data_IF_899452212046
#
_entry.id   IF_899452212046
#
_cell.length_a   1.000
_cell.length_b   1.000
_cell.length_c   1.000
_cell.angle_alpha   90.00
_cell.angle_beta   90.00
_cell.angle_gamma   90.00
#
_symmetry.space_group_name_H-M   'P 1'
#
loop_
_entity.id
_entity.type
_entity.pdbx_description
1 polymer ?
#
# COMPACT_ATOMS: atom_id res chain seq x y z
N UNK A 1 -13.35 -18.14 -19.27
CA UNK A 1 -12.47 -18.29 -18.52
C UNK A 1 -12.51 -17.04 -17.33
N UNK A 2 -12.44 -17.89 -16.13
CA UNK A 2 -12.24 -17.22 -14.85
C UNK A 2 -11.76 -15.46 -15.13
N UNK A 3 -12.36 -14.95 -14.53
CA UNK A 3 -11.46 -13.72 -14.53
C UNK A 3 -10.86 -13.46 -13.51
N UNK A 4 -9.22 -12.84 -13.82
CA UNK A 4 -8.45 -12.45 -12.63
C UNK A 4 -8.62 -11.89 -11.42
N UNK A 5 -8.27 -12.02 -10.21
CA UNK A 5 -8.80 -11.21 -8.95
C UNK A 5 -7.35 -10.35 -8.91
N UNK A 6 -8.30 -8.84 -9.03
CA UNK A 6 -7.26 -7.76 -8.12
C UNK A 6 -7.51 -7.29 -6.81
N UNK A 7 -7.14 -7.23 -5.64
CA UNK A 7 -7.42 -6.72 -4.71
C UNK A 7 -6.77 -5.24 -4.60
N UNK A 8 -7.26 -4.04 -4.34
CA UNK A 8 -6.98 -2.80 -4.21
C UNK A 8 -6.88 -2.41 -2.79
N UNK A 9 -6.08 -1.94 -2.00
CA UNK A 9 -6.60 -1.09 -0.89
C UNK A 9 -6.70 0.54 -0.77
N UNK A 10 -7.78 0.99 -0.31
CA UNK A 10 -7.98 2.33 -0.43
C UNK A 10 -8.86 2.51 -1.62
N UNK A 11 -9.04 1.75 -2.41
CA UNK A 11 -9.40 1.82 -3.47
C UNK A 11 -10.57 2.74 -3.81
N UNK A 12 -11.47 3.42 -3.13
CA UNK A 12 -12.02 4.81 -3.08
C UNK A 12 -11.64 6.07 -2.99
N UNK A 13 -9.85 5.98 -2.44
CA UNK A 13 -9.46 7.13 -2.24
C UNK A 13 -8.92 8.02 -3.76
N UNK A 14 -8.18 8.90 -3.70
CA UNK A 14 -7.79 9.36 -5.08
C UNK A 14 -6.89 8.67 -6.54
N UNK A 15 -5.88 7.87 -5.75
CA UNK A 15 -4.96 7.51 -6.11
C UNK A 15 -5.49 6.33 -6.54
N UNK A 16 -6.32 5.22 -5.70
CA UNK A 16 -7.20 3.62 -5.87
C UNK A 16 -8.27 3.94 -6.43
N UNK A 17 -8.80 4.90 -6.79
CA UNK A 17 -9.74 4.95 -7.81
C UNK A 17 -9.38 4.93 -9.27
N UNK A 18 -8.70 5.77 -9.27
CA UNK A 18 -7.60 5.87 -10.67
C UNK A 18 -6.99 3.91 -11.27
N UNK A 19 -6.34 3.76 -10.13
CA UNK A 19 -5.88 2.35 -10.28
C UNK A 19 -6.96 0.87 -10.52
N UNK A 20 -7.82 1.32 -9.58
CA UNK A 20 -8.99 0.46 -10.24
C UNK A 20 -9.42 0.63 -11.35
N UNK A 21 -9.62 2.07 -11.77
CA UNK A 21 -10.20 1.92 -13.06
C UNK A 21 -9.20 1.40 -14.13
N UNK A 22 -7.87 1.75 -13.72
CA UNK A 22 -7.19 1.12 -15.00
C UNK A 22 -7.16 -1.01 -14.87
N UNK A 23 -7.28 -0.86 -13.71
CA UNK A 23 -7.22 -2.60 -13.41
C UNK A 23 -8.58 -3.22 -14.10
N UNK A 24 -9.20 -2.08 -14.01
CA UNK A 24 -11.15 -2.94 -14.47
C UNK A 24 -11.09 -2.59 -15.90
N UNK A 25 -10.68 -1.56 -16.54
CA UNK A 25 -10.30 -1.69 -17.98
C UNK A 25 -9.50 -2.92 -18.78
N UNK A 26 -8.56 -3.32 -18.17
CA UNK A 26 -7.91 -4.22 -17.87
C UNK A 26 -8.74 -5.56 -18.18
N UNK A 27 -10.12 -6.11 -17.57
CA UNK A 27 -10.76 -6.95 -17.57
C UNK A 27 -10.77 -7.73 -16.03
N UNK A 28 -9.83 -7.67 -15.50
CA UNK A 28 -9.93 -7.88 -14.00
C UNK A 28 -10.76 -7.91 -13.05
N UNK A 29 -10.93 -9.02 -12.37
CA UNK A 29 -12.62 -9.37 -11.24
C UNK A 29 -11.92 -8.06 -10.31
N UNK A 30 -12.71 -7.21 -9.53
CA UNK A 30 -11.83 -6.63 -8.58
C UNK A 30 -12.23 -6.26 -7.09
N UNK A 31 -11.43 -6.83 -6.14
CA UNK A 31 -12.02 -6.23 -4.87
C UNK A 31 -11.65 -5.07 -4.12
N UNK A 32 -12.42 -4.13 -4.09
CA UNK A 32 -11.92 -2.80 -3.12
C UNK A 32 -12.05 -3.34 -1.86
N UNK A 33 -10.81 -2.87 -1.49
CA UNK A 33 -10.76 -2.91 -0.03
C UNK A 33 -10.65 -2.00 0.37
N UNK A 34 -11.83 -1.57 0.99
CA UNK A 34 -11.97 0.25 1.60
C UNK A 34 -12.40 -0.03 2.82
N UNK A 35 -12.02 1.35 3.63
CA UNK A 35 -12.60 1.53 5.37
C UNK A 35 -13.95 1.57 5.43
N UNK A 36 -14.21 2.56 4.46
CA UNK A 36 -15.93 2.90 4.44
C UNK A 36 -16.37 2.49 3.07
N UNK A 37 -17.26 1.39 3.40
CA UNK A 37 -17.41 0.47 2.19
C UNK A 37 -19.01 1.52 1.46
N UNK A 38 -19.65 2.64 2.25
CA UNK A 38 -20.76 2.97 2.16
C UNK A 38 -20.11 4.40 0.66
N UNK A 39 -19.25 5.04 0.53
CA UNK A 39 -18.46 5.81 0.36
C UNK A 39 -17.76 5.29 -0.81
N UNK A 40 -17.27 4.11 -0.66
CA UNK A 40 -16.70 3.20 -1.46
C UNK A 40 -17.90 2.59 -2.88
N UNK A 41 -19.08 1.99 -2.51
CA UNK A 41 -20.15 1.96 -3.02
C UNK A 41 -20.06 3.07 -4.20
N UNK A 42 -20.63 4.23 -3.78
CA UNK A 42 -20.77 5.54 -4.97
C UNK A 42 -19.38 5.42 -5.77
N UNK A 43 -18.61 5.04 -5.39
CA UNK A 43 -16.95 5.33 -6.59
C UNK A 43 -17.09 4.09 -7.78
N UNK A 44 -17.83 2.78 -7.30
CA UNK A 44 -18.13 1.45 -7.49
C UNK A 44 -18.83 1.53 -8.58
N UNK A 45 -19.97 2.69 -8.49
CA UNK A 45 -21.15 2.83 -9.72
C UNK A 45 -20.49 3.30 -10.24
N UNK A 46 -19.85 4.77 -10.41
CA UNK A 46 -18.96 5.40 -11.22
C UNK A 46 -18.07 4.57 -11.77
N UNK A 47 -17.43 3.55 -11.13
CA UNK A 47 -16.26 3.13 -11.93
C UNK A 47 -16.85 2.07 -13.05
N UNK A 48 -18.11 1.45 -12.70
CA UNK A 48 -18.88 0.33 -13.31
C UNK A 48 -19.17 0.95 -14.50
N UNK A 49 -19.95 2.07 -14.86
CA UNK A 49 -20.29 2.80 -15.56
C UNK A 49 -19.31 3.37 -16.80
N UNK A 50 -18.23 3.92 -15.90
CA UNK A 50 -17.13 4.06 -16.57
C UNK A 50 -16.27 3.38 -17.76
N UNK A 51 -16.00 2.51 -17.32
CA UNK A 51 -15.33 0.88 -17.62
C UNK A 51 -16.24 -0.19 -18.27
N UNK A 52 -17.37 -0.38 -18.17
CA UNK A 52 -17.97 -1.02 -18.70
C UNK A 52 -18.14 -2.57 -17.45
N UNK A 53 -17.07 -2.70 -16.59
CA UNK A 53 -16.61 -4.04 -15.74
C UNK A 53 -17.90 -4.55 -14.46
N UNK A 54 -18.53 -4.99 -14.44
CA UNK A 54 -19.76 -4.93 -13.52
C UNK A 54 -19.00 -5.84 -12.42
N UNK A 55 -17.60 -6.75 -12.86
CA UNK A 55 -17.09 -7.73 -11.63
C UNK A 55 -16.24 -6.73 -10.84
N UNK A 56 -17.15 -5.96 -9.82
CA UNK A 56 -16.35 -4.83 -9.11
C UNK A 56 -17.21 -5.25 -7.64
N UNK A 57 -16.45 -5.31 -6.68
CA UNK A 57 -17.10 -5.65 -5.59
C UNK A 57 -16.34 -4.97 -4.07
N UNK A 58 -17.04 -4.39 -3.23
CA UNK A 58 -16.44 -3.61 -2.19
C UNK A 58 -16.66 -4.52 -0.87
N UNK A 59 -15.66 -4.20 -0.36
CA UNK A 59 -15.12 -4.97 0.80
C UNK A 59 -14.81 -4.53 2.19
N UNK A 60 -15.22 -3.98 3.53
CA UNK A 60 -14.51 -3.78 4.15
C UNK A 60 -12.90 -4.23 4.70
N UNK A 61 -12.45 -3.12 5.37
CA UNK A 61 -11.05 -3.46 5.84
C UNK A 61 -10.54 -2.15 6.17
N UNK A 62 -10.22 -2.41 7.87
CA UNK A 62 -9.52 -1.69 8.44
C UNK A 62 -8.09 -1.64 9.51
N UNK A 63 -7.13 -1.27 7.84
CA UNK A 63 -5.81 -1.76 8.35
C UNK A 63 -4.96 -0.95 9.61
N UNK A 64 -6.23 -0.09 10.42
CA UNK A 64 -5.88 0.05 11.95
C UNK A 64 -6.77 -1.00 12.73
N UNK A 65 -7.19 -1.98 12.26
CA UNK A 65 -7.43 -3.22 13.15
C UNK A 65 -6.88 -4.11 12.69
N UNK A 66 -6.05 -4.82 13.23
CA UNK A 66 -5.24 -6.36 12.73
C UNK A 66 -6.31 -7.13 12.50
N UNK A 67 -7.26 -7.83 13.52
CA UNK A 67 -8.43 -8.45 13.47
C UNK A 67 -9.35 -8.40 12.14
N UNK A 68 -9.62 -7.15 11.45
CA UNK A 68 -10.53 -6.78 10.26
C UNK A 68 -9.71 -7.22 9.31
N UNK A 69 -8.03 -6.86 9.09
CA UNK A 69 -7.45 -7.49 8.13
C UNK A 69 -7.14 -8.96 8.13
N UNK A 70 -6.85 -9.20 9.12
CA UNK A 70 -6.96 -11.03 9.62
C UNK A 70 -8.32 -11.62 8.67
N UNK A 71 -9.67 -10.92 9.41
CA UNK A 71 -11.12 -11.57 8.99
C UNK A 71 -11.39 -11.55 7.41
N UNK A 72 -10.39 -10.37 6.66
CA UNK A 72 -10.32 -9.86 5.22
C UNK A 72 -9.87 -10.97 4.49
N UNK A 73 -8.97 -11.70 4.93
CA UNK A 73 -7.81 -12.52 4.39
C UNK A 73 -8.43 -13.73 4.37
N UNK A 74 -9.10 -14.01 5.38
CA UNK A 74 -9.91 -15.30 5.77
C UNK A 74 -10.73 -15.57 4.86
N UNK A 75 -11.36 -14.47 4.79
CA UNK A 75 -12.52 -14.67 4.13
C UNK A 75 -12.20 -14.83 2.18
N UNK A 76 -11.31 -14.65 2.01
CA UNK A 76 -10.96 -15.09 0.64
C UNK A 76 -10.13 -16.39 0.45
N UNK A 77 -9.35 -17.04 1.82
CA UNK A 77 -9.10 -18.25 1.72
C UNK A 77 -9.67 -18.99 1.96
N UNK A 78 -10.93 -18.63 2.47
CA UNK A 78 -11.99 -19.45 2.24
C UNK A 78 -12.60 -19.85 1.28
N UNK A 79 -12.75 -18.83 0.58
CA UNK A 79 -12.75 -18.68 -1.08
C UNK A 79 -11.95 -19.80 -1.65
N UNK A 80 -11.10 -19.85 -1.94
CA UNK A 80 -9.84 -20.30 -2.10
C UNK A 80 -9.45 -19.87 -3.71
N UNK A 81 -9.30 -18.20 -3.65
CA UNK A 81 -9.74 -17.69 -5.34
C UNK A 81 -8.34 -17.18 -5.51
N UNK A 82 -7.41 -17.48 -6.37
CA UNK A 82 -6.47 -16.90 -6.80
C UNK A 82 -5.99 -15.95 -6.54
N UNK A 83 -5.33 -14.88 -6.00
CA UNK A 83 -4.98 -13.72 -6.25
C UNK A 83 -3.93 -13.14 -7.29
N UNK A 84 -4.43 -12.50 -8.60
CA UNK A 84 -3.44 -12.55 -9.79
C UNK A 84 -2.61 -11.02 -9.52
N UNK A 85 -3.18 -9.79 -8.55
CA UNK A 85 -3.26 -8.45 -8.43
C UNK A 85 -3.41 -8.21 -6.87
N UNK A 86 -2.35 -7.77 -6.30
CA UNK A 86 -2.60 -7.10 -4.55
C UNK A 86 -1.87 -5.37 -4.77
N UNK A 87 -2.59 -4.97 -4.61
CA UNK A 87 -2.29 -3.33 -4.52
C UNK A 87 -2.38 -2.56 -3.55
N UNK A 88 -1.17 -3.09 -2.28
CA UNK A 88 -1.46 -2.04 -1.09
C UNK A 88 -1.10 -0.39 -1.13
N UNK A 89 -2.07 -0.09 -1.63
CA UNK A 89 -2.22 1.22 -1.54
C UNK A 89 -2.93 2.29 -0.42
N UNK A 90 -3.66 1.93 0.12
CA UNK A 90 -4.08 2.65 1.45
C UNK A 90 -3.20 3.02 2.18
N UNK A 91 -3.00 4.46 2.61
CA UNK A 91 -2.12 5.23 3.42
C UNK A 91 -2.71 5.99 4.12
N UNK A 92 -2.13 6.54 5.55
CA UNK A 92 -2.17 8.14 6.15
C UNK A 92 -1.15 8.86 6.51
N UNK A 93 -1.51 9.59 7.34
CA UNK A 93 -0.47 10.54 7.74
C UNK A 93 -1.06 11.57 8.71
N UNK A 94 -1.55 11.15 9.86
CA UNK A 94 -2.04 11.36 11.55
C UNK A 94 -1.50 12.69 11.35
N UNK A 95 -2.95 13.96 11.95
CA UNK A 95 -2.26 14.60 12.36
C UNK A 95 -1.53 14.61 13.91
N UNK A 96 -2.25 13.91 14.82
CA UNK A 96 -1.93 13.65 16.24
C UNK A 96 -1.40 12.27 16.55
N UNK A 97 -1.20 11.65 17.46
CA UNK A 97 -0.91 10.27 17.65
C UNK A 97 -1.97 10.31 18.12
N UNK A 98 -2.54 8.65 17.37
CA UNK A 98 -3.72 7.94 18.11
C UNK A 98 -3.18 6.25 17.86
N UNK A 99 -3.54 6.43 19.25
CA UNK A 99 -3.17 4.54 19.17
C UNK A 99 -4.29 3.67 18.68
N UNK A 100 -3.97 2.56 17.81
CA UNK A 100 -5.08 1.12 17.56
C UNK A 100 -5.33 0.32 18.71
N UNK A 101 -6.34 -0.15 18.51
CA UNK A 101 -6.77 -1.32 19.56
C UNK A 101 -5.99 -2.27 19.85
N UNK A 102 -4.89 -2.79 18.58
CA UNK A 102 -3.88 -3.41 19.04
C UNK A 102 -2.29 -2.85 19.68
N UNK A 103 -2.49 -1.49 20.29
CA UNK A 103 -1.04 -0.95 20.72
C UNK A 103 -0.87 -0.22 19.82
N UNK A 104 -1.05 0.27 18.52
CA UNK A 104 -0.03 0.15 17.63
C UNK A 104 -0.50 2.16 17.23
N UNK A 105 0.65 2.70 16.95
CA UNK A 105 0.50 3.87 16.39
C UNK A 105 -0.09 3.97 14.95
N UNK A 106 -1.27 4.83 14.80
CA UNK A 106 -2.04 4.41 13.61
C UNK A 106 -1.47 4.39 12.29
N UNK A 107 -0.50 5.42 11.99
CA UNK A 107 -0.10 5.61 10.92
C UNK A 107 0.96 4.61 10.61
N UNK A 108 1.57 3.63 11.42
CA UNK A 108 2.49 2.81 11.56
C UNK A 108 1.25 1.56 11.29
N UNK A 109 0.23 1.28 11.55
CA UNK A 109 -0.49 0.55 11.74
C UNK A 109 -0.70 0.24 9.80
N UNK A 110 -1.64 1.45 9.75
CA UNK A 110 -2.40 1.53 7.91
C UNK A 110 -1.26 1.49 7.28
N UNK A 111 0.00 2.15 7.33
CA UNK A 111 1.24 2.34 6.44
C UNK A 111 2.08 0.79 6.15
N UNK A 112 1.92 0.11 7.10
CA UNK A 112 2.68 -0.88 6.97
C UNK A 112 2.78 -2.13 7.87
N UNK A 113 1.81 -2.43 8.91
CA UNK A 113 1.50 -3.36 9.79
C UNK A 113 0.45 -4.50 9.25
N UNK A 114 -0.80 -3.25 8.71
CA UNK A 114 -1.40 -3.86 7.79
C UNK A 114 -1.25 -4.97 6.64
N UNK A 115 -0.74 -3.29 5.47
CA UNK A 115 -0.63 -4.41 4.59
C UNK A 115 0.42 -5.66 4.93
N UNK A 116 1.70 -5.46 5.64
CA UNK A 116 2.36 -7.18 5.69
C UNK A 116 1.27 -8.04 6.41
N UNK A 117 0.61 -7.52 7.58
CA UNK A 117 -0.70 -9.08 7.73
C UNK A 117 -1.53 -9.11 6.55
N UNK A 118 -1.86 -8.75 5.76
CA UNK A 118 -2.59 -8.95 4.24
C UNK A 118 -2.10 -9.74 3.29
N UNK A 119 -1.05 -9.03 3.20
CA UNK A 119 0.12 -9.86 2.11
C UNK A 119 0.31 -11.01 2.41
N UNK A 120 1.10 -11.44 3.95
CA UNK A 120 1.55 -12.60 4.47
C UNK A 120 0.01 -13.36 4.77
N UNK A 121 -0.98 -13.01 4.74
CA UNK A 121 -2.16 -13.92 5.00
C UNK A 121 -2.54 -14.85 3.59
N UNK A 122 -2.22 -13.58 2.78
CA UNK A 122 -2.91 -13.98 1.25
C UNK A 122 -1.88 -14.65 0.36
N UNK A 123 -0.34 -14.44 0.80
CA UNK A 123 0.55 -15.52 0.17
C UNK A 123 0.03 -17.15 -0.42
N UNK A 124 -0.89 -17.84 0.47
CA UNK A 124 -1.29 -19.26 -0.04
C UNK A 124 -2.02 -19.42 -1.28
N UNK A 125 -2.68 -17.68 -1.54
CA UNK A 125 -3.61 -17.62 -2.70
C UNK A 125 -2.88 -16.78 -3.81
N UNK A 126 -1.35 -16.79 -3.84
CA UNK A 126 -0.69 -16.09 -5.15
C UNK A 126 0.49 -17.27 -5.72
N UNK A 127 0.91 -17.07 -6.68
CA UNK A 127 1.72 -17.92 -7.23
C UNK A 127 2.43 -17.45 -8.24
N UNK A 128 2.92 -17.99 -9.58
CA UNK A 128 3.39 -17.75 -10.34
C UNK A 128 2.46 -16.96 -11.83
N UNK A 129 3.21 -15.01 -11.66
CA UNK A 129 2.68 -14.07 -12.37
C UNK A 129 1.36 -13.56 -11.33
N UNK A 130 1.69 -13.39 -10.09
CA UNK A 130 0.81 -12.77 -9.15
C UNK A 130 2.02 -11.45 -8.95
N UNK A 131 1.48 -10.56 -8.88
CA UNK A 131 1.78 -8.83 -8.76
C UNK A 131 1.67 -8.30 -7.30
N UNK A 132 2.40 -7.91 -6.37
CA UNK A 132 2.35 -7.72 -5.31
C UNK A 132 2.94 -5.55 -5.57
N UNK A 133 1.98 -4.92 -5.70
CA UNK A 133 2.79 -3.21 -5.53
C UNK A 133 2.24 -2.90 -4.25
N UNK A 134 3.36 -2.40 -3.43
CA UNK A 134 3.40 -1.44 -2.55
C UNK A 134 3.48 0.05 -2.54
N UNK A 135 2.79 1.01 -2.33
CA UNK A 135 2.61 2.24 -2.01
C UNK A 135 3.35 3.10 -1.28
N UNK A 136 4.59 3.63 -2.31
CA UNK A 136 5.73 4.01 -0.91
C UNK A 136 5.58 5.52 -1.24
N UNK A 137 6.67 6.06 -0.65
CA UNK A 137 6.88 7.57 -1.18
C UNK A 137 8.18 8.02 -0.76
N UNK A 138 8.76 9.25 -1.75
CA UNK A 138 9.95 9.36 -1.54
C UNK A 138 10.57 9.78 -0.40
N UNK A 139 9.82 9.97 0.55
CA UNK A 139 10.39 9.97 2.19
C UNK A 139 10.86 9.05 3.18
N UNK A 140 10.58 7.45 1.96
CA UNK A 140 11.53 6.61 2.35
C UNK A 140 12.82 7.08 2.92
N UNK A 141 13.41 7.94 1.86
CA UNK A 141 14.82 8.09 1.66
C UNK A 141 15.27 9.15 3.02
N UNK A 142 14.31 9.40 4.19
CA UNK A 142 14.70 10.29 5.39
C UNK A 142 14.01 9.50 6.46
N UNK A 143 13.66 8.74 6.35
CA UNK A 143 13.11 7.35 7.42
C UNK A 143 13.66 6.83 8.13
N UNK A 144 13.71 6.66 9.57
CA UNK A 144 14.74 5.74 10.11
C UNK A 144 13.75 4.75 10.94
N UNK A 145 13.95 3.48 11.38
CA UNK A 145 13.96 2.38 12.49
C UNK A 145 14.62 2.65 13.46
N UNK A 146 14.14 3.00 14.35
CA UNK A 146 14.37 3.10 15.51
C UNK A 146 12.97 1.69 16.84
N UNK A 147 14.17 0.74 16.44
CA UNK A 147 13.80 -0.65 17.58
C UNK A 147 14.04 -0.30 19.16
N UNK A 148 13.43 -0.10 20.55
CA UNK A 148 11.80 -0.68 19.96
C UNK A 148 10.93 0.05 19.72
N UNK A 149 10.97 1.18 19.41
CA UNK A 149 10.39 2.89 19.39
C UNK A 149 9.48 2.76 18.27
N UNK A 150 9.72 1.70 16.91
CA UNK A 150 9.06 1.65 15.88
C UNK A 150 8.19 1.73 15.55
N UNK A 151 7.12 1.27 16.48
CA UNK A 151 5.48 0.68 16.58
C UNK A 151 5.06 1.36 17.29
N UNK A 152 5.60 2.43 18.40
CA UNK A 152 4.73 3.70 18.83
C UNK A 152 4.17 3.16 20.05
N UNK A 153 4.31 1.75 20.43
CA UNK A 153 2.87 1.21 21.92
C UNK A 153 3.31 2.06 22.55
N UNK A 154 2.31 3.27 22.94
CA UNK A 154 1.95 3.65 23.91
C UNK A 154 3.14 4.57 24.26
N UNK A 155 4.21 4.57 23.29
CA UNK A 155 5.39 6.10 23.98
C UNK A 155 4.52 7.54 23.94
N UNK A 156 4.77 8.11 25.08
CA UNK A 156 4.92 9.69 25.60
C UNK A 156 5.64 10.35 25.55
N UNK A 157 5.43 11.70 24.74
CA UNK A 157 6.38 12.58 23.81
C UNK A 157 5.56 13.21 22.61
N UNK A 158 6.73 13.96 22.10
CA UNK A 158 6.29 14.89 20.92
C UNK A 158 6.31 13.90 19.84
N UNK A 159 4.88 14.07 19.00
CA UNK A 159 4.39 13.89 18.31
C UNK A 159 4.99 14.41 16.58
N UNK A 160 5.55 13.37 15.71
CA UNK A 160 6.24 14.79 14.41
C UNK A 160 5.64 13.45 13.63
N UNK A 161 4.29 14.24 13.02
CA UNK A 161 3.47 13.41 12.02
C UNK A 161 4.64 12.69 10.46
N UNK A 162 5.72 13.97 9.99
CA UNK A 162 6.90 13.75 8.92
C UNK A 162 7.56 12.34 9.02
N UNK A 163 8.04 12.72 10.63
CA UNK A 163 9.61 11.51 10.66
C UNK A 163 8.47 10.27 10.79
N UNK A 164 7.24 9.89 11.75
CA UNK A 164 6.39 8.82 11.56
C UNK A 164 6.17 8.31 10.13
N UNK A 165 5.33 9.19 9.40
CA UNK A 165 5.44 8.53 8.05
C UNK A 165 6.75 8.23 6.89
N UNK A 166 7.60 9.30 7.39
CA UNK A 166 9.16 8.39 6.86
C UNK A 166 9.34 7.50 6.93
N UNK A 167 9.25 7.17 8.44
CA UNK A 167 9.22 5.79 8.95
C UNK A 167 8.30 4.40 8.27
N UNK A 168 7.59 4.77 8.05
CA UNK A 168 6.53 4.01 7.95
C UNK A 168 6.96 3.83 6.38
N UNK A 169 6.89 4.53 5.31
CA UNK A 169 7.53 4.37 4.11
C UNK A 169 9.00 3.78 3.84
N UNK A 170 9.67 3.81 4.96
CA UNK A 170 10.97 3.53 4.91
C UNK A 170 10.53 1.54 4.93
N UNK A 171 9.81 1.20 6.24
CA UNK A 171 9.47 0.03 6.33
C UNK A 171 8.68 -0.85 5.53
N UNK A 172 8.13 -0.10 4.48
CA UNK A 172 7.18 -0.55 3.42
C UNK A 172 8.29 -0.71 2.17
N UNK A 173 9.19 -0.25 2.09
CA UNK A 173 10.03 -0.09 0.71
C UNK A 173 11.13 -1.20 1.31
N UNK A 174 11.52 -1.63 2.59
CA UNK A 174 12.36 -2.76 2.68
C UNK A 174 11.40 -3.55 3.48
N UNK A 175 10.48 -4.32 3.49
CA UNK A 175 9.67 -5.06 3.06
C UNK A 175 9.35 -5.19 1.82
N UNK A 176 9.37 -4.73 0.96
CA UNK A 176 8.80 -4.87 -0.96
C UNK A 176 10.13 -5.64 -0.88
N UNK A 177 11.65 -5.70 -0.78
CA UNK A 177 12.76 -6.13 -0.94
C UNK A 177 12.96 -7.52 -0.04
N UNK A 178 12.49 -7.35 0.37
CA UNK A 178 12.88 -8.48 2.13
C UNK A 178 11.68 -9.71 1.14
N UNK A 179 10.59 -9.26 0.81
CA UNK A 179 9.41 -10.30 0.64
C UNK A 179 9.52 -10.49 -0.83
N UNK A 180 10.30 -9.62 -2.04
CA UNK A 180 10.40 -9.90 -3.37
C UNK A 180 11.71 -11.11 -2.92
N UNK A 181 12.37 -11.25 -2.15
CA UNK A 181 13.58 -12.57 -1.97
C UNK A 181 13.10 -13.69 -1.94
N UNK A 182 12.21 -13.61 -0.71
CA UNK A 182 11.84 -14.92 0.12
C UNK A 182 10.35 -15.44 -0.47
N UNK A 183 9.89 -14.66 -1.76
CA UNK A 183 8.87 -15.32 -2.47
C UNK A 183 9.28 -15.42 -4.35
N UNK A 184 10.83 -15.39 -4.42
CA UNK A 184 11.70 -15.40 -6.08
C UNK A 184 11.07 -16.86 -6.54
N UNK A 185 10.95 -17.72 -6.11
CA UNK A 185 11.04 -18.98 -6.02
C UNK A 185 9.51 -19.56 -6.32
N UNK A 186 8.61 -18.70 -6.17
CA UNK A 186 7.12 -18.88 -6.12
C UNK A 186 6.62 -18.42 -7.42
N UNK A 187 7.24 -17.06 -8.20
CA UNK A 187 7.24 -16.53 -9.56
C UNK A 187 5.95 -15.07 -9.26
N UNK A 188 6.29 -14.77 -7.69
CA UNK A 188 5.38 -13.86 -7.27
C UNK A 188 6.47 -12.70 -7.68
N UNK A 189 6.22 -11.44 -8.27
CA UNK A 189 6.40 -10.54 -8.83
C UNK A 189 6.09 -9.15 -7.34
N UNK A 190 7.09 -8.86 -6.56
CA UNK A 190 6.75 -7.59 -5.46
C UNK A 190 7.33 -6.15 -5.62
N UNK A 191 7.22 -5.54 -5.66
CA UNK A 191 7.67 -3.80 -6.07
C UNK A 191 7.11 -2.93 -5.32
N UNK A 192 7.37 -1.63 -5.53
CA UNK A 192 7.32 -0.64 -4.98
C UNK A 192 6.90 0.61 -5.47
N UNK A 193 5.79 1.40 -5.71
CA UNK A 193 5.48 2.52 -6.46
C UNK A 193 5.76 3.63 -5.68
N UNK A 194 6.61 4.58 -6.11
CA UNK A 194 6.58 6.01 -5.85
C UNK A 194 5.62 6.96 -6.54
N UNK A 195 5.04 7.08 -6.04
CA UNK A 195 3.77 8.33 -6.77
C UNK A 195 4.29 9.74 -7.16
N UNK A 196 5.21 10.11 -6.33
CA UNK A 196 5.76 11.67 -6.30
C UNK A 196 4.62 12.07 -5.54
N UNK A 197 4.97 13.63 -5.44
CA UNK A 197 3.69 14.44 -5.03
C UNK A 197 2.99 14.66 -5.30
N UNK A 198 1.62 14.28 -4.76
CA UNK A 198 0.10 13.88 -5.28
C UNK A 198 -0.67 14.74 -4.52
N UNK A 199 -1.13 15.52 -5.35
CA UNK A 199 -2.49 16.59 -4.19
C UNK A 199 -3.56 15.49 -3.64
N UNK A 200 -3.29 15.09 -3.11
CA UNK A 200 -4.61 13.88 -2.28
C UNK A 200 -4.75 14.37 -1.20
N UNK A 201 -5.89 14.51 -0.22
CA UNK A 201 -6.20 14.59 1.34
C UNK A 201 -5.08 14.34 2.49
N UNK A 202 -4.11 13.69 2.21
CA UNK A 202 -2.70 13.32 3.11
C UNK A 202 -2.05 14.16 3.07
N UNK A 203 -1.67 15.37 2.08
CA UNK A 203 -0.97 16.58 2.45
C UNK A 203 -1.36 17.87 2.87
N UNK A 204 -2.90 18.02 2.30
CA UNK A 204 -3.64 18.89 3.31
C UNK A 204 -3.35 19.20 4.86
N UNK A 205 -2.24 20.44 4.85
CA UNK A 205 -2.05 20.64 6.49
C UNK A 205 -2.33 21.55 7.33
N UNK A 206 -4.00 21.74 6.56
CA UNK A 206 -5.22 22.79 7.21
C UNK A 206 -4.28 24.27 7.73
N UNK A 207 -3.33 24.46 6.93
CA UNK A 207 -2.59 25.76 7.79
C UNK A 207 -2.78 27.08 6.79
N UNK A 208 -2.75 28.40 7.64
CA UNK A 208 -3.52 29.62 6.84
C UNK A 208 -2.41 29.84 5.89
N UNK A 209 -1.19 29.11 5.91
CA UNK A 209 -0.28 29.77 4.57
C UNK A 209 -0.51 28.32 3.06
N UNK A 210 -1.38 27.10 3.20
CA UNK A 210 -1.63 26.11 2.53
C UNK A 210 -2.43 26.42 1.06
N UNK A 211 -2.89 27.66 1.07
CA UNK A 211 -2.84 28.87 -0.66
C UNK A 211 -2.03 29.35 -1.15
N UNK A 212 -0.87 29.78 -0.53
CA UNK A 212 0.86 30.08 -0.93
C UNK A 212 1.43 29.15 -1.23
N UNK A 213 1.22 27.46 -0.48
CA UNK A 213 2.32 26.82 -0.91
C UNK A 213 1.79 25.79 -2.28
N UNK A 214 0.37 26.14 -2.01
CA UNK A 214 -0.11 25.21 -3.14
C UNK A 214 0.05 26.32 -4.86
N UNK A 215 -0.04 27.21 -5.01
CA UNK A 215 0.47 28.19 -5.48
C UNK A 215 1.88 27.89 -6.24
N UNK A 216 3.13 27.70 -5.68
CA UNK A 216 4.33 27.78 -5.24
C UNK A 216 4.38 26.23 -5.68
N UNK A 217 3.19 25.53 -4.95
CA UNK A 217 4.54 24.17 -5.87
C UNK A 217 3.24 23.38 -6.41
N UNK A 218 2.55 24.09 -7.08
CA UNK A 218 1.25 23.63 -8.33
C UNK A 218 2.51 23.04 -9.37
N UNK A 219 3.06 23.58 -9.93
CA UNK A 219 3.92 23.09 -11.67
C UNK A 219 4.60 21.22 -11.00
N UNK A 220 5.03 20.94 -9.49
CA UNK A 220 5.37 19.78 -9.23
C UNK A 220 3.82 18.95 -8.24
N UNK A 221 3.00 19.17 -8.34
CA UNK A 221 2.08 18.48 -7.64
C UNK A 221 1.42 17.51 -8.57
N UNK A 222 1.35 16.55 -8.68
CA UNK A 222 0.54 15.10 -9.41
C UNK A 222 -0.70 15.47 -9.23
N UNK A 223 -1.59 15.13 -10.21
CA UNK A 223 -3.13 14.77 -10.56
C UNK A 223 -3.08 13.32 -9.74
N UNK A 224 -4.17 12.65 -8.83
CA UNK A 224 -4.53 11.27 -9.04
C UNK A 224 -4.34 10.34 -9.57
N UNK A 225 -4.32 10.72 -11.02
CA UNK A 225 -4.22 9.64 -12.24
C UNK A 225 -2.59 9.79 -12.39
N UNK A 226 -1.83 10.39 -12.75
CA UNK A 226 -0.50 10.72 -12.89
C UNK A 226 0.02 9.81 -11.88
N UNK A 227 -0.42 10.58 -10.44
CA UNK A 227 0.32 9.69 -9.00
C UNK A 227 0.08 7.98 -9.32
N UNK A 228 -0.89 7.61 -9.82
CA UNK A 228 -1.52 6.29 -9.83
C UNK A 228 -0.55 5.59 -10.87
N UNK A 229 0.01 6.54 -12.09
CA UNK A 229 0.47 5.99 -13.24
C UNK A 229 1.75 4.79 -13.34
N UNK A 230 2.64 4.60 -12.22
CA UNK A 230 3.99 4.25 -11.21
C UNK A 230 3.19 2.75 -11.17
N UNK A 231 1.85 2.80 -10.54
CA UNK A 231 1.50 1.56 -9.97
C UNK A 231 0.78 0.98 -10.68
N UNK A 232 0.16 1.70 -12.13
CA UNK A 232 -0.70 0.79 -13.28
C UNK A 232 -0.06 0.28 -13.68
N UNK A 233 1.47 0.74 -14.08
CA UNK A 233 2.59 0.34 -15.01
C UNK A 233 2.90 -1.34 -14.20
N UNK A 234 3.24 -0.90 -12.78
CA UNK A 234 3.57 -2.18 -11.94
C UNK A 234 2.88 -3.35 -12.47
N UNK A 235 1.33 -3.24 -12.39
CA UNK A 235 0.17 -4.42 -12.18
C UNK A 235 -0.11 -4.65 -13.50
N UNK A 236 0.27 -4.14 -14.45
CA UNK A 236 -0.48 -3.98 -15.91
C UNK A 236 0.65 -4.71 -16.85
N UNK A 237 1.75 -3.84 -16.93
CA UNK A 237 1.99 -4.13 -18.26
C UNK A 237 3.35 -5.37 -18.13
N UNK A 238 3.45 -5.73 -19.30
CA UNK A 238 4.38 -6.70 -19.64
C UNK A 238 5.89 -6.79 -19.17
N UNK A 239 6.35 -5.61 -19.56
CA UNK A 239 7.51 -5.56 -18.98
C UNK A 239 7.85 -5.37 -18.07
N UNK A 240 7.18 -4.91 -17.12
CA UNK A 240 7.41 -4.89 -15.75
C UNK A 240 7.15 -6.28 -14.82
N UNK A 241 6.52 -7.35 -15.90
CA UNK A 241 6.78 -8.54 -14.82
C UNK A 241 7.75 -9.59 -14.32
N UNK A 242 9.28 -8.89 -15.10
CA UNK A 242 10.00 -9.45 -15.05
C UNK A 242 11.30 -8.83 -14.11
N UNK A 243 10.86 -8.24 -13.18
CA UNK A 243 11.42 -7.44 -12.23
C UNK A 243 11.05 -7.50 -10.64
N UNK A 244 11.33 -7.81 -9.73
CA UNK A 244 11.23 -7.77 -8.66
C UNK A 244 12.25 -7.30 -7.52
N UNK A 245 11.61 -7.08 -6.53
CA UNK A 245 12.27 -6.37 -5.34
C UNK A 245 12.76 -4.78 -5.96
N UNK A 246 12.28 -3.96 -6.78
CA UNK A 246 12.36 -2.73 -7.13
C UNK A 246 11.57 -1.21 -6.79
N UNK A 247 12.23 -0.37 -6.65
CA UNK A 247 11.61 0.82 -6.39
C UNK A 247 11.53 1.37 -7.58
N UNK A 248 10.36 1.95 -7.87
CA UNK A 248 10.40 2.74 -9.23
C UNK A 248 9.48 4.44 -9.13
N UNK A 249 10.09 4.95 -9.92
CA UNK A 249 9.52 6.44 -9.82
C UNK A 249 9.10 6.93 -11.19
N UNK A 250 7.46 7.41 -11.81
CA UNK A 250 7.44 7.72 -13.12
C UNK A 250 7.71 6.83 -13.99
N UNK A 251 7.26 5.24 -13.32
CA UNK A 251 7.04 4.26 -14.56
C UNK A 251 8.37 3.72 -14.64
N UNK A 252 9.65 3.83 -14.07
CA UNK A 252 11.24 3.59 -14.30
C UNK A 252 11.62 3.07 -13.06
N UNK A 253 12.39 1.95 -13.36
CA UNK A 253 13.24 1.28 -11.75
C UNK A 253 14.05 2.25 -11.35
N UNK A 254 13.91 2.69 -10.22
CA UNK A 254 14.90 3.36 -9.43
C UNK A 254 16.06 2.96 -8.97
N UNK A 255 17.38 3.12 -9.14
CA UNK A 255 18.27 2.65 -8.74
C UNK A 255 18.72 3.10 -6.90
N UNK A 256 18.31 1.71 -6.23
CA UNK A 256 18.89 2.43 -5.12
C UNK A 256 20.08 2.03 -4.33
N UNK A 257 20.74 3.26 -3.55
CA UNK A 257 22.09 2.64 -3.01
C UNK A 257 21.82 1.58 -1.76
N UNK A 258 23.06 0.76 -1.75
CA UNK A 258 23.06 -0.01 -1.02
C UNK A 258 22.47 0.02 0.46
N UNK A 259 22.68 1.35 0.67
CA UNK A 259 22.04 1.43 2.45
C UNK A 259 20.66 1.15 2.28
N UNK A 260 19.77 0.84 1.18
CA UNK A 260 18.28 0.14 1.10
C UNK A 260 18.64 -1.15 1.01
N UNK A 261 19.37 -1.60 -0.17
CA UNK A 261 19.38 -3.08 -0.88
C UNK A 261 19.83 -3.94 0.27
N UNK A 262 21.11 -3.04 1.02
CA UNK A 262 21.33 -4.30 1.85
C UNK A 262 21.24 -3.53 3.19
N UNK A 263 20.34 -3.03 3.34
CA UNK A 263 19.63 -2.36 4.91
C UNK A 263 19.73 -3.25 6.22
N UNK A 264 20.62 -2.83 7.07
CA UNK A 264 21.30 -3.85 8.03
C UNK A 264 19.87 -4.14 8.72
N UNK A 265 18.82 -3.45 9.14
CA UNK A 265 17.53 -3.40 10.28
C UNK A 265 16.44 -4.23 9.34
N UNK A 266 16.69 -4.92 7.47
CA UNK A 266 15.23 -5.18 7.28
C UNK A 266 14.81 -6.38 7.74
N UNK A 267 16.11 -7.58 8.35
CA UNK A 267 15.49 -8.97 8.62
C UNK A 267 14.73 -8.52 9.82
N UNK A 268 15.58 -7.95 10.61
CA UNK A 268 14.94 -7.37 12.20
C UNK A 268 13.80 -6.74 11.83
N UNK A 269 13.22 -6.00 10.92
CA UNK A 269 11.88 -5.48 10.93
C UNK A 269 11.35 -6.75 10.86
N UNK A 270 11.50 -7.14 9.88
CA UNK A 270 10.56 -8.93 8.84
C UNK A 270 10.49 -9.37 10.80
N UNK A 271 11.51 -9.90 11.06
CA UNK A 271 11.53 -10.72 12.49
C UNK A 271 10.45 -10.39 13.47
N UNK A 272 10.65 -9.01 13.80
CA UNK A 272 9.99 -8.19 14.61
C UNK A 272 8.62 -8.26 14.40
N UNK A 273 8.05 -7.75 13.05
CA UNK A 273 6.54 -7.33 12.43
C UNK A 273 6.21 -8.99 12.73
N UNK A 274 6.75 -10.08 11.80
CA UNK A 274 6.04 -11.80 12.00
C UNK A 274 5.96 -11.76 13.64
N UNK A 275 6.75 -11.43 14.79
CA UNK A 275 6.19 -11.63 16.26
C UNK A 275 4.97 -11.01 16.29
N UNK A 276 5.27 -9.78 16.25
CA UNK A 276 3.53 -9.30 16.17
C UNK A 276 2.73 -9.75 15.70
N UNK A 277 2.80 -9.74 14.69
CA UNK A 277 1.72 -10.54 13.93
C UNK A 277 1.40 -11.85 13.69
N UNK A 278 1.76 -12.68 14.64
CA UNK A 278 2.36 -13.96 14.77
C UNK A 278 0.50 -14.71 15.03
N UNK A 279 -0.30 -14.33 15.96
CA UNK A 279 -1.36 -14.83 16.57
C UNK A 279 -2.95 -14.35 15.32
N UNK A 280 -2.32 -13.52 13.98
CA UNK A 280 -3.06 -13.69 13.22
C UNK A 280 -3.04 -13.84 11.77
N UNK A 281 -1.51 -14.68 11.77
CA UNK A 281 -1.22 -15.56 10.73
C UNK A 281 -1.69 -16.71 11.50
#
# INVERSE_FOLDING_TARGET
MEKKLAIITGADGGMGTEITRAVALAGYRILMACYDPQKAEEKRQKLIKETGNTDIEVRRIDLASLDTVAAFADYLLGRGERVSLLMNNAGTMETERRITVDGLERTVSVNYVGPYLLTRKLLPLMGEGTRVVNMVSCTYAIGRLDFPDFFLRGKKGSFWRIPIYSNTKLALTLFTIELAERVKDKGIVVNAADPGIVSTDIITMHMWFDPLTDILFRPFIRTPRQGAATAVSLLLDKDTGERTGTLNVSCHPKQLSERFTHHKQAKELWERTELLVKKWL
#
